data_IF_842467629012
#
_entry.id   IF_842467629012
#
_cell.length_a   1.000
_cell.length_b   1.000
_cell.length_c   1.000
_cell.angle_alpha   90.00
_cell.angle_beta   90.00
_cell.angle_gamma   90.00
#
_symmetry.space_group_name_H-M   'P 1'
#
loop_
_entity.id
_entity.type
_entity.pdbx_description
1 polymer ?
#
# COMPACT_ATOMS: atom_id res chain seq x y z
N UNK A 1 -34.11 -4.32 -42.37
CA UNK A 1 -32.83 -5.48 -43.81
C UNK A 1 -31.86 -4.78 -44.43
N UNK A 2 -30.80 -5.56 -43.63
CA UNK A 2 -29.87 -5.49 -44.23
C UNK A 2 -28.77 -4.79 -44.65
N UNK A 3 -27.18 -4.63 -43.64
CA UNK A 3 -26.04 -5.27 -44.31
C UNK A 3 -25.31 -4.30 -45.08
N UNK A 4 -23.90 -3.97 -44.71
CA UNK A 4 -22.93 -4.22 -43.92
C UNK A 4 -21.69 -3.41 -44.65
N UNK A 5 -20.69 -2.89 -44.06
CA UNK A 5 -19.20 -2.38 -43.89
C UNK A 5 -18.64 -1.83 -45.31
N UNK A 6 -17.51 -1.43 -45.02
CA UNK A 6 -16.69 -0.80 -45.62
C UNK A 6 -15.21 0.26 -45.57
N UNK A 7 -14.71 0.37 -43.97
CA UNK A 7 -13.05 0.28 -44.82
C UNK A 7 -11.98 0.66 -45.48
N UNK A 8 -11.47 1.58 -44.50
CA UNK A 8 -10.49 2.55 -45.42
C UNK A 8 -9.58 2.89 -43.76
N UNK A 9 -8.76 2.81 -43.85
CA UNK A 9 -6.93 2.44 -43.99
C UNK A 9 -6.33 3.53 -43.42
N UNK A 10 -5.14 2.98 -42.69
CA UNK A 10 -3.84 4.39 -42.79
C UNK A 10 -3.41 4.71 -41.81
N UNK A 11 -2.39 3.85 -40.85
CA UNK A 11 -1.70 4.05 -40.61
C UNK A 11 -0.52 3.07 -40.45
N UNK A 12 0.40 2.31 -41.43
CA UNK A 12 1.73 1.77 -41.25
C UNK A 12 2.43 2.21 -40.12
N UNK A 13 2.62 1.77 -38.69
CA UNK A 13 3.76 1.77 -38.07
C UNK A 13 4.52 0.65 -37.94
N UNK A 14 5.68 0.83 -37.93
CA UNK A 14 6.86 -0.13 -37.89
C UNK A 14 7.04 -1.97 -36.98
N UNK A 15 6.86 -2.80 -36.87
CA UNK A 15 7.32 -3.59 -35.44
C UNK A 15 8.59 -3.55 -35.14
N UNK A 16 8.76 -2.25 -34.31
CA UNK A 16 9.64 -2.16 -33.76
C UNK A 16 9.94 -3.56 -32.71
N UNK A 17 10.95 -4.20 -33.35
CA UNK A 17 11.62 -5.59 -32.36
C UNK A 17 12.50 -5.05 -31.30
N UNK A 18 11.23 -4.52 -30.22
CA UNK A 18 11.60 -4.35 -28.91
C UNK A 18 11.03 -5.73 -28.31
N UNK A 19 11.50 -5.93 -27.55
CA UNK A 19 11.01 -7.14 -26.62
C UNK A 19 10.33 -6.26 -25.19
N UNK A 20 8.63 -5.80 -25.91
CA UNK A 20 8.16 -5.41 -25.45
C UNK A 20 7.61 -6.13 -23.94
N UNK A 21 7.68 -5.85 -23.37
CA UNK A 21 7.20 -6.38 -21.90
C UNK A 21 5.97 -5.90 -21.93
N UNK A 22 4.81 -6.36 -22.84
CA UNK A 22 3.72 -5.84 -22.48
C UNK A 22 3.34 -5.51 -20.62
N UNK A 23 3.81 -4.56 -19.85
CA UNK A 23 3.29 -3.99 -18.59
C UNK A 23 1.52 -3.81 -18.33
N UNK A 24 1.09 -5.19 -18.25
CA UNK A 24 -0.36 -4.58 -17.71
C UNK A 24 -0.51 -4.20 -16.70
N UNK A 25 -0.92 -3.03 -17.10
CA UNK A 25 -1.45 -2.01 -15.51
C UNK A 25 -2.58 -2.70 -15.00
N UNK A 26 -2.50 -3.19 -13.87
CA UNK A 26 -3.42 -3.64 -13.05
C UNK A 26 -4.92 -2.48 -12.42
N UNK A 27 -5.51 -2.59 -13.63
CA UNK A 27 -6.34 -1.52 -13.44
C UNK A 27 -7.31 -1.83 -12.20
N UNK A 28 -7.46 -3.01 -12.26
CA UNK A 28 -8.56 -2.96 -10.56
C UNK A 28 -8.09 -2.86 -9.31
N UNK A 29 -6.29 -3.05 -9.03
CA UNK A 29 -5.96 -2.55 -8.12
C UNK A 29 -5.64 -1.25 -7.69
N UNK A 30 -5.58 -0.37 -8.79
CA UNK A 30 -5.61 1.04 -9.00
C UNK A 30 -6.30 1.26 -8.79
N UNK A 31 -8.04 0.57 -9.00
CA UNK A 31 -9.00 0.90 -8.51
C UNK A 31 -9.40 0.72 -7.31
N UNK A 32 -9.42 -0.41 -6.76
CA UNK A 32 -9.51 -0.57 -5.13
C UNK A 32 -8.27 0.46 -4.50
N UNK A 33 -7.66 1.21 -4.25
CA UNK A 33 -6.73 1.67 -4.19
C UNK A 33 -6.95 2.88 -4.03
N UNK A 34 -7.86 3.51 -5.18
CA UNK A 34 -8.52 4.95 -5.14
C UNK A 34 -9.96 4.50 -4.63
N UNK A 35 -10.23 3.44 -4.42
CA UNK A 35 -11.73 3.21 -3.31
C UNK A 35 -11.10 3.42 -2.04
N UNK A 36 -10.03 2.64 -1.50
CA UNK A 36 -9.56 2.92 0.10
C UNK A 36 -9.41 4.23 0.23
N UNK A 37 -8.77 5.11 -0.86
CA UNK A 37 -8.49 6.13 -0.46
C UNK A 37 -9.44 7.43 -0.08
N UNK A 38 -10.54 7.44 -0.60
CA UNK A 38 -12.16 8.19 -0.57
C UNK A 38 -12.26 7.58 0.88
N UNK A 39 -12.00 6.03 1.47
CA UNK A 39 -13.03 5.54 2.72
C UNK A 39 -12.08 6.45 4.10
N UNK A 40 -13.29 6.84 4.66
CA UNK A 40 -12.88 7.43 5.88
C UNK A 40 -12.44 5.94 6.98
N UNK A 41 -12.54 6.42 8.05
CA UNK A 41 -12.32 5.51 9.12
C UNK A 41 -13.27 4.68 9.07
N UNK A 42 -14.55 4.90 8.83
CA UNK A 42 -15.73 4.48 9.14
C UNK A 42 -15.84 3.71 7.66
N UNK A 43 -15.53 4.41 6.72
CA UNK A 43 -15.50 2.96 5.25
C UNK A 43 -14.33 2.06 5.57
N UNK A 44 -13.20 2.41 6.16
CA UNK A 44 -12.52 1.04 6.22
C UNK A 44 -12.95 -0.15 7.24
N UNK A 45 -13.38 0.41 8.06
CA UNK A 45 -13.61 -0.20 9.04
C UNK A 45 -15.61 -1.37 8.61
N UNK A 46 -16.24 -0.74 8.23
CA UNK A 46 -17.22 -1.13 7.58
C UNK A 46 -16.82 -2.22 6.13
N UNK A 47 -15.40 -1.71 5.73
CA UNK A 47 -15.46 -3.02 4.76
C UNK A 47 -14.22 -4.34 5.68
N UNK A 48 -14.01 -3.92 6.53
CA UNK A 48 -13.66 -4.97 7.38
C UNK A 48 -14.32 -5.71 8.23
N UNK A 49 -15.55 -5.47 8.55
CA UNK A 49 -17.24 -6.17 8.85
C UNK A 49 -17.35 -6.84 7.82
N UNK A 50 -17.60 -6.30 7.00
CA UNK A 50 -18.10 -7.15 5.37
C UNK A 50 -17.25 -8.14 5.20
N UNK A 51 -15.99 -8.29 5.00
CA UNK A 51 -14.55 -9.06 5.06
C UNK A 51 -15.20 -10.57 5.75
N UNK A 52 -15.33 -9.82 7.44
CA UNK A 52 -15.63 -10.77 8.44
C UNK A 52 -17.09 -11.69 8.38
N UNK A 53 -17.94 -11.13 6.87
CA UNK A 53 -19.01 -11.88 7.10
C UNK A 53 -19.78 -11.80 7.96
N UNK A 54 -19.71 -10.30 8.83
CA UNK A 54 -20.47 -10.02 9.85
C UNK A 54 -21.60 -9.16 9.30
N UNK A 55 -23.21 -8.69 9.42
CA UNK A 55 -23.83 -8.01 9.32
C UNK A 55 -23.48 -6.46 9.36
N UNK A 56 -23.74 -5.62 8.28
CA UNK A 56 -23.30 -4.56 8.20
C UNK A 56 -24.69 -3.16 8.81
N UNK A 57 -24.80 -2.35 9.31
CA UNK A 57 -25.81 -1.65 9.23
C UNK A 57 -25.97 -0.88 8.09
N UNK A 58 -27.54 -0.10 8.21
CA UNK A 58 -27.58 1.00 6.52
C UNK A 58 -26.46 1.78 6.55
N UNK A 59 -26.24 2.03 7.62
CA UNK A 59 -24.78 3.28 7.32
C UNK A 59 -23.64 2.46 6.82
N UNK A 60 -23.13 1.24 7.49
CA UNK A 60 -22.13 1.23 6.51
C UNK A 60 -22.78 0.48 4.96
N UNK A 61 -23.05 0.61 4.77
CA UNK A 61 -23.85 -0.14 3.64
C UNK A 61 -23.55 1.18 2.69
N UNK A 62 -24.15 1.99 3.14
CA UNK A 62 -24.00 3.08 2.22
C UNK A 62 -22.65 3.76 2.31
N UNK A 63 -21.94 3.81 3.01
CA UNK A 63 -20.14 3.78 3.02
C UNK A 63 -19.79 3.22 2.08
N UNK A 64 -20.04 1.53 1.90
CA UNK A 64 -19.51 0.80 0.74
C UNK A 64 -20.02 1.05 -0.23
N UNK A 65 -21.15 1.57 -0.29
CA UNK A 65 -21.95 1.45 -1.85
C UNK A 65 -23.02 3.31 -1.79
N UNK A 66 -21.92 3.91 -2.11
CA UNK A 66 -23.00 5.62 -2.32
C UNK A 66 -22.40 6.56 -3.02
N UNK A 67 -22.46 5.07 -4.30
CA UNK A 67 -22.69 5.65 -6.08
C UNK A 67 -21.42 6.51 -6.35
N UNK A 68 -20.93 7.29 -5.78
CA UNK A 68 -19.99 8.29 -6.34
C UNK A 68 -18.78 7.18 -6.44
N UNK A 69 -18.37 5.80 -5.70
CA UNK A 69 -17.29 5.27 -6.00
C UNK A 69 -18.29 3.91 -6.26
N UNK A 70 -16.84 2.56 -7.26
CA UNK A 70 -17.41 1.63 -7.47
C UNK A 70 -17.42 0.79 -6.23
N UNK A 71 -18.81 0.27 -6.08
CA UNK A 71 -19.18 -0.66 -4.72
C UNK A 71 -18.66 -1.57 -4.56
N UNK A 72 -18.40 -1.55 -2.91
CA UNK A 72 -16.98 -2.82 -2.80
C UNK A 72 -18.21 -3.77 -2.10
N UNK A 73 -19.43 -3.60 -2.17
CA UNK A 73 -20.20 -4.97 -1.75
C UNK A 73 -21.27 -5.29 -2.92
N UNK A 74 -21.81 -5.80 -2.49
CA UNK A 74 -23.20 -6.21 -3.51
C UNK A 74 -24.42 -6.08 -2.86
N UNK A 75 -25.40 -6.52 -3.82
CA UNK A 75 -26.82 -6.34 -2.92
C UNK A 75 -27.15 -7.05 -1.56
N UNK A 76 -26.27 -8.16 -1.56
CA UNK A 76 -26.02 -8.81 -0.43
C UNK A 76 -25.07 -8.61 0.50
N UNK A 77 -24.85 -7.98 0.66
CA UNK A 77 -23.89 -7.17 1.24
C UNK A 77 -22.40 -7.56 1.85
N UNK A 78 -22.34 -8.78 0.73
CA UNK A 78 -21.30 -9.56 0.78
C UNK A 78 -19.91 -8.50 -0.34
N UNK A 79 -18.68 -8.58 -0.07
CA UNK A 79 -17.55 -8.20 -0.88
C UNK A 79 -17.54 -8.94 -2.43
N UNK A 80 -17.77 -7.46 -3.31
CA UNK A 80 -17.09 -7.87 -4.53
C UNK A 80 -15.42 -8.09 -4.92
N UNK A 81 -15.26 -8.52 -6.27
CA UNK A 81 -13.62 -8.51 -6.48
C UNK A 81 -13.06 -7.08 -5.89
N UNK A 82 -13.47 -6.69 -6.52
CA UNK A 82 -13.07 -5.31 -6.29
C UNK A 82 -13.09 -4.75 -4.30
N UNK A 83 -14.07 -4.74 -3.81
CA UNK A 83 -14.16 -5.09 -2.54
C UNK A 83 -13.15 -6.12 -1.67
N UNK A 84 -12.43 -7.02 -2.75
CA UNK A 84 -11.75 -8.18 -1.49
C UNK A 84 -10.27 -7.51 -2.01
N UNK A 85 -10.02 -6.67 -3.26
CA UNK A 85 -8.76 -6.15 -3.71
C UNK A 85 -8.54 -4.83 -2.41
N UNK A 86 -9.79 -4.28 -2.35
CA UNK A 86 -9.68 -2.98 -1.22
C UNK A 86 -9.14 -4.29 0.30
N UNK A 87 -9.57 -4.72 0.45
CA UNK A 87 -9.55 -5.44 1.65
C UNK A 87 -7.83 -5.83 2.15
N UNK A 88 -7.43 -6.18 0.59
CA UNK A 88 -6.02 -7.39 0.96
C UNK A 88 -5.27 -5.85 0.67
N UNK A 89 -5.93 -4.85 0.17
CA UNK A 89 -4.63 -3.68 0.18
C UNK A 89 -4.38 -3.22 1.59
N UNK A 90 -5.60 -2.82 2.09
CA UNK A 90 -6.44 -2.28 3.72
C UNK A 90 -5.29 -3.12 4.60
N UNK A 91 -5.77 -4.74 4.32
CA UNK A 91 -4.80 -5.20 5.18
C UNK A 91 -3.37 -5.22 4.96
N UNK A 92 -2.56 -4.79 3.73
CA UNK A 92 -1.34 -4.87 3.97
C UNK A 92 -0.62 -3.75 4.21
N UNK A 93 -1.25 -2.78 4.32
CA UNK A 93 -1.48 -1.27 4.76
C UNK A 93 -0.80 -1.20 5.87
N UNK A 94 -1.18 -2.01 6.84
CA UNK A 94 -0.72 -2.05 8.18
C UNK A 94 0.22 -2.62 8.21
N UNK A 95 0.58 -4.09 7.44
CA UNK A 95 1.95 -4.70 8.10
C UNK A 95 2.73 -3.66 7.49
N UNK A 96 2.51 -2.90 6.44
CA UNK A 96 4.02 -2.13 5.71
C UNK A 96 4.80 -0.70 6.88
N UNK A 97 3.61 -0.44 7.61
CA UNK A 97 3.71 0.83 8.75
C UNK A 97 3.85 -0.25 10.06
N UNK A 98 3.66 -1.25 10.21
CA UNK A 98 4.25 -2.05 11.45
C UNK A 98 6.04 -2.56 11.06
N UNK A 99 6.28 -2.57 9.96
CA UNK A 99 7.33 -3.11 9.27
C UNK A 99 8.04 -2.04 9.48
N UNK A 100 7.87 -0.38 8.58
CA UNK A 100 8.69 0.65 8.48
C UNK A 100 9.33 1.25 10.18
N UNK A 101 8.43 1.11 11.27
CA UNK A 101 8.55 1.38 12.90
C UNK A 101 9.50 0.53 13.28
N UNK A 102 9.69 -0.85 12.84
CA UNK A 102 10.32 -1.86 13.39
C UNK A 102 11.67 -1.51 13.18
N UNK A 103 11.87 -1.29 11.15
CA UNK A 103 13.16 -0.74 11.02
C UNK A 103 13.92 0.80 11.53
N UNK A 104 13.05 1.72 11.86
CA UNK A 104 13.31 2.91 12.50
C UNK A 104 14.06 2.33 13.39
N UNK A 105 13.50 1.58 14.65
CA UNK A 105 13.62 1.34 15.97
C UNK A 105 15.19 0.54 15.85
N UNK A 106 15.23 -0.33 14.89
CA UNK A 106 16.64 -1.27 14.94
C UNK A 106 17.72 -0.16 14.83
N UNK A 107 17.51 0.82 13.77
CA UNK A 107 18.56 1.65 13.19
C UNK A 107 18.81 2.38 14.37
N UNK A 108 17.81 3.05 15.07
CA UNK A 108 18.12 3.71 16.63
C UNK A 108 18.76 3.16 17.31
N UNK A 109 18.83 1.86 17.54
CA UNK A 109 19.96 0.95 18.43
C UNK A 109 21.06 1.06 17.68
N UNK A 110 21.36 0.53 16.58
CA UNK A 110 22.53 0.39 16.06
C UNK A 110 23.50 1.83 15.94
N UNK A 111 22.49 2.85 15.75
CA UNK A 111 23.35 4.31 16.01
C UNK A 111 23.83 4.34 17.75
N UNK A 112 22.62 3.90 18.60
CA UNK A 112 23.32 4.32 19.78
C UNK A 112 24.81 3.02 20.58
N UNK A 113 24.40 1.63 19.51
CA UNK A 113 25.47 1.19 20.18
C UNK A 113 26.71 1.51 19.38
N UNK A 114 26.81 1.72 18.30
CA UNK A 114 27.86 2.77 17.87
C UNK A 114 28.61 3.98 18.49
N UNK A 115 27.60 4.79 19.06
CA UNK A 115 28.11 6.17 19.99
C UNK A 115 28.66 5.31 21.38
N UNK A 116 28.36 4.51 21.72
CA UNK A 116 28.71 3.44 22.64
C UNK A 116 30.30 3.30 22.43
N UNK A 117 30.03 2.46 21.74
CA UNK A 117 31.72 1.97 21.28
C UNK A 117 32.72 2.94 20.79
N UNK A 118 32.26 4.41 19.90
CA UNK A 118 33.50 5.22 19.73
C UNK A 118 33.75 6.18 20.99
N UNK A 119 32.61 5.97 22.23
CA UNK A 119 32.53 6.71 23.48
C UNK A 119 33.79 5.96 24.70
N UNK A 120 33.69 4.81 24.09
CA UNK A 120 34.47 4.09 24.77
C UNK A 120 35.91 3.84 24.50
N UNK A 121 36.11 3.81 22.99
CA UNK A 121 37.40 3.95 22.23
C UNK A 121 38.27 5.03 22.70
N UNK A 122 37.36 6.21 22.83
CA UNK A 122 37.77 7.43 22.86
C UNK A 122 38.57 7.33 24.51
N UNK A 123 37.51 7.02 25.30
CA UNK A 123 38.03 6.71 26.89
C UNK A 123 39.09 5.95 26.89
N UNK A 124 39.52 4.61 26.47
CA UNK A 124 40.75 3.61 26.67
C UNK A 124 41.64 4.70 25.87
N UNK A 125 41.73 5.19 24.82
CA UNK A 125 42.99 6.11 24.43
C UNK A 125 43.31 7.64 24.81
N UNK A 126 42.85 7.52 25.82
CA UNK A 126 43.59 8.94 26.78
C UNK A 126 44.03 8.15 28.16
N UNK A 127 44.99 7.56 28.52
CA UNK A 127 45.70 7.38 29.67
C UNK A 127 46.43 8.30 30.07
N UNK A 128 45.92 8.92 31.15
CA UNK A 128 46.88 9.31 32.50
C UNK A 128 48.19 10.52 32.07
N UNK A 129 47.94 11.59 31.37
CA UNK A 129 48.97 12.47 31.84
C UNK A 129 48.57 13.06 33.09
N UNK A 130 48.65 12.90 34.39
CA UNK A 130 48.33 13.40 35.37
C UNK A 130 49.14 12.67 36.38
N UNK A 131 50.47 12.33 36.76
CA UNK A 131 51.42 12.72 37.39
C UNK A 131 53.01 12.99 36.95
N UNK A 132 53.86 13.77 37.45
CA UNK A 132 54.97 14.12 37.40
C UNK A 132 55.50 15.52 36.94
N UNK A 133 55.56 16.47 37.76
CA UNK A 133 56.02 17.79 37.95
C UNK A 133 56.12 18.13 39.32
N UNK A 134 57.19 17.16 40.50
CA UNK A 134 57.50 17.71 41.59
C UNK A 134 58.81 18.61 41.39
#
# INVERSE_FOLDING_TARGET
>A
KVEVQGSGSGSSGQPGSGIGREYKIDQDGITADCALAQLDWNGAHALRLAASGRELTQEQVLLLRNGTQPNLIDEKSDLTNLGKLAYDRLANAKTARDLEQQQLRTRNIDQQMEEIVTRKVHKMSSPHEADLGR
#
